data_IF_819985470469
#
_entry.id   IF_819985470469
#
_cell.length_a   1.000
_cell.length_b   1.000
_cell.length_c   1.000
_cell.angle_alpha   90.00
_cell.angle_beta   90.00
_cell.angle_gamma   90.00
#
_symmetry.space_group_name_H-M   'P 1'
#
loop_
_entity.id
_entity.type
_entity.pdbx_description
1 polymer ?
#
# COMPACT_ATOMS: atom_id res chain seq x y z
N UNK A 1 3.80 20.49 30.89
CA UNK A 1 3.65 19.14 30.38
C UNK A 1 3.21 19.40 29.18
N UNK A 2 3.79 19.69 27.70
CA UNK A 2 3.94 19.83 26.43
C UNK A 2 4.45 18.57 25.65
N UNK A 3 3.95 17.18 26.26
CA UNK A 3 4.11 16.11 25.27
C UNK A 3 4.21 16.14 24.02
N UNK A 4 4.86 16.01 22.88
CA UNK A 4 4.87 15.57 21.79
C UNK A 4 3.61 16.29 20.82
N UNK A 5 3.64 17.95 20.76
CA UNK A 5 3.40 18.33 19.67
C UNK A 5 3.49 17.49 17.88
N UNK A 6 2.40 18.24 17.20
CA UNK A 6 2.94 17.30 15.80
C UNK A 6 4.45 17.54 15.35
N UNK A 7 4.93 18.35 15.30
CA UNK A 7 6.32 18.95 15.03
C UNK A 7 7.15 17.55 15.31
N UNK A 8 6.88 16.53 16.92
CA UNK A 8 7.91 15.98 17.18
C UNK A 8 7.92 14.67 15.95
N UNK A 9 6.53 14.42 15.42
CA UNK A 9 5.99 13.09 15.03
C UNK A 9 6.44 13.19 13.56
N UNK A 10 6.58 14.64 13.27
CA UNK A 10 7.08 14.85 12.02
C UNK A 10 8.89 14.57 11.89
N UNK A 11 9.58 15.10 12.59
CA UNK A 11 10.90 15.21 12.87
C UNK A 11 10.80 13.24 13.45
N UNK A 12 10.17 13.04 14.12
CA UNK A 12 10.72 11.30 14.05
C UNK A 12 10.04 10.59 13.17
N UNK A 13 9.10 10.86 12.56
CA UNK A 13 8.99 9.85 11.01
C UNK A 13 10.32 10.27 10.24
N UNK A 14 10.47 11.58 10.02
CA UNK A 14 11.85 12.14 9.29
C UNK A 14 13.12 11.48 9.28
N UNK A 15 13.71 11.31 10.68
CA UNK A 15 14.64 10.15 11.03
C UNK A 15 14.45 8.70 11.18
N UNK A 16 13.20 8.63 11.11
CA UNK A 16 12.96 6.72 11.40
C UNK A 16 13.40 6.41 9.73
N UNK A 17 12.54 7.39 8.74
CA UNK A 17 13.19 7.15 7.20
C UNK A 17 14.60 7.57 7.01
N UNK A 18 15.03 8.04 7.44
CA UNK A 18 16.54 8.05 7.15
C UNK A 18 17.72 7.12 7.63
N UNK A 19 17.15 6.64 8.94
CA UNK A 19 17.56 5.48 9.51
C UNK A 19 17.20 4.23 8.75
N UNK A 20 16.03 3.90 8.31
CA UNK A 20 15.87 3.29 7.38
C UNK A 20 16.56 2.88 5.54
N UNK A 21 16.43 4.30 5.32
CA UNK A 21 16.78 4.49 4.00
C UNK A 21 15.60 4.28 2.52
N UNK A 22 15.24 5.27 2.42
CA UNK A 22 14.59 5.62 1.36
C UNK A 22 14.27 4.37 0.35
N UNK A 23 14.86 3.21 0.28
CA UNK A 23 14.69 2.17 -0.89
C UNK A 23 14.41 0.79 -0.01
N UNK A 24 14.58 0.39 1.47
CA UNK A 24 14.06 -0.52 1.91
C UNK A 24 12.63 0.64 2.32
N UNK A 25 12.34 1.41 2.96
CA UNK A 25 11.01 1.92 3.29
C UNK A 25 10.18 2.22 1.90
N UNK A 26 10.64 2.39 1.04
CA UNK A 26 9.53 2.08 -0.31
C UNK A 26 9.50 1.00 -0.43
N UNK A 27 10.12 -0.02 -0.59
CA UNK A 27 9.57 -1.63 -0.35
C UNK A 27 8.86 -2.07 0.36
N UNK A 28 9.12 -1.83 1.54
CA UNK A 28 7.99 -2.02 2.91
C UNK A 28 6.77 -1.22 2.56
N UNK A 29 6.52 -0.27 2.68
CA UNK A 29 5.66 0.55 2.07
C UNK A 29 4.80 -0.42 0.75
N UNK A 30 5.63 -0.60 -0.42
CA UNK A 30 4.98 -1.11 -1.20
C UNK A 30 4.13 -2.40 -1.29
N UNK A 31 4.82 -3.23 -0.27
CA UNK A 31 4.36 -4.50 0.56
C UNK A 31 3.11 -4.72 1.64
N UNK A 32 3.07 -3.38 2.40
CA UNK A 32 2.17 -2.88 3.46
C UNK A 32 0.72 -2.32 2.11
N UNK A 33 1.19 -1.75 1.09
CA UNK A 33 -0.02 -0.93 0.01
C UNK A 33 -0.62 -2.28 -0.20
N UNK A 34 0.10 -3.23 -0.75
CA UNK A 34 -0.83 -4.42 -1.73
C UNK A 34 -0.98 -5.50 -0.61
N UNK A 35 -0.94 -5.23 0.49
CA UNK A 35 -1.88 -5.98 2.22
C UNK A 35 -2.86 -5.47 2.43
N UNK A 36 -3.14 -3.96 2.47
CA UNK A 36 -4.16 -3.35 2.36
C UNK A 36 -5.41 -3.22 1.59
N UNK A 37 -4.40 -3.40 0.62
CA UNK A 37 -5.07 -3.43 -0.90
C UNK A 37 -5.99 -4.77 -1.15
N UNK A 38 -5.69 -5.54 -0.77
CA UNK A 38 -6.23 -7.02 -0.60
C UNK A 38 -6.97 -7.18 0.16
N UNK A 39 -6.31 -6.59 1.44
CA UNK A 39 -7.73 -7.14 2.38
C UNK A 39 -8.84 -5.91 2.25
N UNK A 40 -8.83 -4.62 2.03
CA UNK A 40 -9.77 -4.17 1.45
C UNK A 40 -10.55 -4.36 0.45
N UNK A 41 -9.69 -4.81 -0.68
CA UNK A 41 -10.78 -5.84 -1.64
C UNK A 41 -10.72 -6.84 -1.23
N UNK A 42 -10.65 -7.73 -0.08
CA UNK A 42 -11.37 -9.02 0.19
C UNK A 42 -12.50 -8.54 1.53
N UNK A 43 -12.29 -7.12 2.11
CA UNK A 43 -13.82 -6.91 2.79
C UNK A 43 -14.21 -6.49 1.85
N UNK A 44 -14.50 -5.58 0.23
CA UNK A 44 -15.32 -5.19 -0.21
C UNK A 44 -15.75 -7.01 -1.10
N UNK A 45 -15.89 -7.45 -1.06
CA UNK A 45 -15.70 -9.00 -1.88
C UNK A 45 -16.73 -9.60 -1.11
N UNK A 46 -16.49 -9.37 0.16
CA UNK A 46 -17.68 -9.64 1.56
C UNK A 46 -18.78 -8.81 1.11
N UNK A 47 -19.08 -7.76 1.22
CA UNK A 47 -19.82 -6.70 0.86
C UNK A 47 -20.80 -6.65 -0.65
N UNK A 48 -19.96 -6.73 -1.78
CA UNK A 48 -20.65 -6.71 -2.62
C UNK A 48 -20.02 -8.12 -3.19
N UNK A 49 -21.38 -8.61 -3.24
CA UNK A 49 -21.01 -10.34 -4.38
C UNK A 49 -21.02 -9.59 -5.71
N UNK A 50 -19.85 -9.60 -6.54
CA UNK A 50 -19.97 -9.18 -7.67
C UNK A 50 -18.38 -9.43 -8.54
N UNK A 51 -18.49 -10.50 -9.16
CA UNK A 51 -17.71 -11.25 -9.87
C UNK A 51 -16.27 -10.75 -9.88
N UNK A 52 -14.86 -10.64 -9.41
CA UNK A 52 -13.65 -10.13 -9.75
C UNK A 52 -13.69 -9.97 -11.14
N UNK A 53 -13.24 -8.70 -11.44
CA UNK A 53 -12.75 -8.51 -13.06
C UNK A 53 -11.29 -8.62 -12.46
N UNK A 54 -11.04 -10.11 -12.82
CA UNK A 54 -8.90 -10.48 -12.90
C UNK A 54 -8.65 -10.02 -14.19
N UNK A 55 -8.30 -8.78 -14.15
CA UNK A 55 -7.48 -7.92 -15.02
C UNK A 55 -6.65 -8.94 -15.94
N UNK A 56 -7.41 -9.64 -16.61
CA UNK A 56 -6.16 -10.16 -17.96
C UNK A 56 -5.77 -8.51 -18.36
N UNK A 57 -4.87 -8.25 -18.04
CA UNK A 57 -3.59 -7.81 -18.70
C UNK A 57 -3.31 -8.87 -20.27
N UNK A 58 -3.93 -8.17 -21.40
CA UNK A 58 -3.42 -8.11 -22.92
C UNK A 58 -2.23 -8.98 -23.12
N UNK A 59 -3.22 -10.25 -23.33
CA UNK A 59 -2.52 -11.25 -23.98
C UNK A 59 -3.05 -10.75 -25.83
N UNK A 60 -2.39 -10.27 -26.67
CA UNK A 60 -2.19 -9.75 -27.46
C UNK A 60 -3.19 -11.19 -28.61
N UNK A 61 -4.37 -10.88 -28.83
CA UNK A 61 -4.78 -11.31 -29.70
C UNK A 61 -4.02 -12.43 -30.87
N UNK A 62 -3.68 -13.47 -31.37
CA UNK A 62 -3.17 -14.19 -32.52
C UNK A 62 -4.27 -14.00 -33.58
N UNK A 63 -4.04 -13.05 -34.78
CA UNK A 63 -5.34 -12.99 -35.86
C UNK A 63 -4.57 -14.50 -36.49
N UNK A 64 -5.12 -15.06 -37.07
CA UNK A 64 -5.32 -16.19 -38.36
C UNK A 64 -6.85 -16.13 -38.14
#
# INVERSE_FOLDING_TARGET
MGGFSLMHWLLFGGVAILVLGGGRFSAMMGDVAKGVKQFKKGLAEEDEAKPAQIDTKEAPAPKD
#
